data_IF_834551390767
#
_entry.id   IF_834551390767
#
_cell.length_a   1.000
_cell.length_b   1.000
_cell.length_c   1.000
_cell.angle_alpha   90.00
_cell.angle_beta   90.00
_cell.angle_gamma   90.00
#
_symmetry.space_group_name_H-M   'P 1'
#
loop_
_entity.id
_entity.type
_entity.pdbx_description
1 polymer ?
#
# COMPACT_ATOMS: atom_id res chain seq x y z
N UNK A 1 5.12 -10.39 -13.82
CA UNK A 1 3.92 -9.92 -12.46
C UNK A 1 2.73 -10.20 -12.84
N UNK A 2 2.55 -10.78 -11.17
CA UNK A 2 1.30 -11.27 -10.98
C UNK A 2 0.31 -9.44 -10.75
N UNK A 3 -0.93 -10.30 -11.93
CA UNK A 3 -2.10 -9.18 -11.37
C UNK A 3 -2.81 -9.72 -10.06
N UNK A 4 -3.20 -8.37 -9.51
CA UNK A 4 -3.69 -9.14 -7.92
C UNK A 4 -5.58 -9.12 -8.65
N UNK A 5 -6.41 -9.78 -7.99
CA UNK A 5 -8.03 -9.58 -8.07
C UNK A 5 -8.52 -9.51 -7.04
N UNK A 6 -9.24 -8.25 -6.58
CA UNK A 6 -9.55 -8.12 -5.46
C UNK A 6 -11.34 -7.64 -5.84
N UNK A 7 -11.84 -8.16 -4.64
CA UNK A 7 -13.29 -7.69 -4.55
C UNK A 7 -13.14 -5.99 -3.95
N UNK A 8 -14.03 -5.47 -4.22
CA UNK A 8 -14.43 -3.94 -3.77
C UNK A 8 -13.98 -3.53 -2.21
N UNK A 9 -14.44 -4.51 -1.78
CA UNK A 9 -14.51 -4.52 -0.30
C UNK A 9 -12.85 -4.84 0.62
N UNK A 10 -12.15 -5.77 -0.30
CA UNK A 10 -10.84 -6.33 -0.34
C UNK A 10 -9.63 -4.52 -0.91
N UNK A 11 -10.08 -4.13 -1.76
CA UNK A 11 -9.51 -3.16 -2.27
C UNK A 11 -9.59 -1.96 -1.30
N UNK A 12 -10.73 -1.80 -0.55
CA UNK A 12 -11.10 -0.51 0.19
C UNK A 12 -10.07 -1.03 1.35
N UNK A 13 -9.77 -2.06 2.08
CA UNK A 13 -9.21 -2.34 3.41
C UNK A 13 -7.71 -1.92 2.74
N UNK A 14 -7.71 -2.42 1.25
CA UNK A 14 -5.92 -2.17 1.44
C UNK A 14 -5.43 -1.16 1.58
N UNK A 15 -6.14 -0.17 0.52
CA UNK A 15 -6.04 0.92 0.86
C UNK A 15 -5.92 2.00 1.68
N UNK A 16 -6.96 1.78 3.09
CA UNK A 16 -7.04 1.88 4.22
C UNK A 16 -5.45 1.29 4.84
N UNK A 17 -5.15 0.41 4.83
CA UNK A 17 -3.97 -0.40 5.73
C UNK A 17 -2.73 0.24 5.07
N UNK A 18 -2.66 1.09 3.73
CA UNK A 18 -1.63 1.22 2.92
C UNK A 18 -1.32 2.89 3.80
N UNK A 19 -2.38 3.05 3.69
CA UNK A 19 -2.67 4.98 4.35
C UNK A 19 -2.56 5.05 5.28
N UNK A 20 -2.72 3.80 6.29
CA UNK A 20 -2.77 4.20 7.63
C UNK A 20 -1.22 3.48 8.30
N UNK A 21 -0.52 2.86 7.14
CA UNK A 21 1.11 2.42 7.17
C UNK A 21 1.55 3.63 7.05
N UNK A 22 1.25 4.17 5.92
CA UNK A 22 2.27 5.62 5.78
C UNK A 22 2.56 6.47 6.59
N UNK A 23 1.02 6.55 7.08
CA UNK A 23 0.61 7.70 8.20
C UNK A 23 1.60 7.42 9.75
N UNK A 24 1.71 5.91 9.69
CA UNK A 24 2.27 5.30 11.01
C UNK A 24 3.73 5.31 10.53
N UNK A 25 4.68 6.00 9.71
CA UNK A 25 5.99 5.74 8.79
C UNK A 25 6.44 4.16 9.34
N UNK A 26 5.30 3.33 8.85
CA UNK A 26 5.86 1.76 8.80
C UNK A 26 7.02 1.56 8.03
N UNK A 27 7.24 1.96 6.73
CA UNK A 27 7.73 1.72 5.42
C UNK A 27 9.77 2.28 6.08
N UNK A 28 9.25 3.53 7.17
CA UNK A 28 11.21 3.54 7.52
C UNK A 28 11.26 2.96 8.92
N UNK A 29 10.55 2.77 9.50
CA UNK A 29 10.70 2.28 10.70
C UNK A 29 10.78 0.62 10.43
N UNK A 30 10.30 0.10 9.44
CA UNK A 30 10.88 -1.60 9.25
C UNK A 30 11.68 -1.54 8.11
N UNK A 31 12.52 -0.20 7.50
CA UNK A 31 13.66 -0.23 6.95
C UNK A 31 13.54 -0.72 5.24
N UNK A 32 12.42 -0.73 4.73
CA UNK A 32 11.92 -1.06 3.99
C UNK A 32 12.43 0.14 2.75
N UNK A 33 12.28 -0.02 0.93
CA UNK A 33 12.33 0.73 0.67
C UNK A 33 11.41 1.72 0.50
N UNK A 34 11.78 3.15 0.63
CA UNK A 34 10.44 4.00 0.34
C UNK A 34 9.88 4.13 -0.88
N UNK A 35 10.73 4.26 -1.88
CA UNK A 35 10.17 4.31 -3.25
C UNK A 35 9.07 3.52 -3.80
N UNK A 36 9.76 1.75 -3.25
CA UNK A 36 8.56 0.74 -3.80
C UNK A 36 7.57 0.81 -2.67
N UNK A 37 7.54 1.00 -1.84
CA UNK A 37 6.18 1.79 -1.13
C UNK A 37 5.70 2.55 -1.58
N UNK A 38 6.18 3.62 -2.37
CA UNK A 38 5.21 4.64 -2.49
C UNK A 38 4.62 4.26 -3.99
N UNK A 39 5.22 3.27 -5.16
CA UNK A 39 5.27 2.89 -6.03
C UNK A 39 3.76 2.08 -5.95
N UNK A 40 3.65 1.38 -4.62
CA UNK A 40 2.69 0.45 -4.28
C UNK A 40 1.30 0.97 -3.68
N UNK A 41 1.46 2.35 -2.86
CA UNK A 41 0.37 3.49 -2.68
C UNK A 41 -0.28 4.00 -3.86
N UNK A 42 0.99 4.52 -5.36
CA UNK A 42 0.03 4.75 -6.30
C UNK A 42 -0.64 4.28 -6.87
N UNK A 43 -0.42 2.69 -7.07
CA UNK A 43 -1.09 1.76 -7.86
C UNK A 43 -2.67 1.32 -6.98
N UNK A 44 -2.29 0.99 -5.50
CA UNK A 44 -3.60 0.88 -5.23
C UNK A 44 -4.71 2.10 -5.15
N UNK A 45 -4.17 3.16 -5.07
CA UNK A 45 -5.34 4.52 -5.03
C UNK A 45 -5.18 5.35 -6.19
N UNK A 46 -5.09 4.14 -7.55
CA UNK A 46 -5.86 4.83 -8.80
C UNK A 46 -6.99 4.66 -9.25
#
# INVERSE_FOLDING_TARGET
>A
MRQLTLTQPQLEYLQELVMFAYEMEVPEQKGWDVQTYDNLVDEVMK
#
